data_IF_503401046823
#
_entry.id   IF_503401046823
#
_cell.length_a   1.000
_cell.length_b   1.000
_cell.length_c   1.000
_cell.angle_alpha   90.00
_cell.angle_beta   90.00
_cell.angle_gamma   90.00
#
_symmetry.space_group_name_H-M   'P 1'
#
loop_
_entity.id
_entity.type
_entity.pdbx_description
1 polymer ?
#
# COMPACT_ATOMS: atom_id res chain seq x y z
N UNK A 1 -20.82 -80.20 11.00
CA UNK A 1 -20.21 -79.81 11.94
C UNK A 1 -19.50 -78.52 11.10
N UNK A 2 -20.46 -77.46 11.20
CA UNK A 2 -20.29 -76.38 11.35
C UNK A 2 -18.91 -75.54 11.54
N UNK A 3 -18.57 -74.37 11.03
CA UNK A 3 -18.54 -73.19 11.81
C UNK A 3 -19.06 -71.89 10.58
N UNK A 4 -20.04 -71.43 11.06
CA UNK A 4 -20.75 -69.89 10.67
C UNK A 4 -19.72 -68.45 11.02
N UNK A 5 -19.58 -67.79 10.59
CA UNK A 5 -18.50 -66.54 10.99
C UNK A 5 -18.59 -65.63 9.78
N UNK A 6 -19.42 -64.79 9.16
CA UNK A 6 -19.93 -63.09 10.09
C UNK A 6 -19.21 -61.85 9.01
N UNK A 7 -20.11 -61.55 8.34
CA UNK A 7 -19.91 -60.41 7.69
C UNK A 7 -19.52 -59.08 8.62
N UNK A 8 -18.62 -58.11 8.55
CA UNK A 8 -18.70 -57.15 8.36
C UNK A 8 -18.19 -55.83 7.93
N UNK A 9 -18.91 -54.98 7.43
CA UNK A 9 -18.70 -54.20 6.20
C UNK A 9 -17.97 -52.61 7.25
N UNK A 10 -16.73 -52.12 6.47
CA UNK A 10 -16.72 -50.53 6.88
C UNK A 10 -15.77 -50.13 5.66
N UNK A 11 -15.83 -48.85 5.45
CA UNK A 11 -15.05 -48.53 4.21
C UNK A 11 -14.31 -47.45 4.92
N UNK A 12 -13.32 -46.74 5.22
CA UNK A 12 -12.68 -45.46 5.27
C UNK A 12 -12.04 -45.36 4.03
N UNK A 13 -12.10 -44.52 3.61
CA UNK A 13 -10.85 -43.16 2.94
C UNK A 13 -9.89 -42.35 3.74
N UNK A 14 -8.30 -42.66 3.55
CA UNK A 14 -8.02 -41.25 4.11
C UNK A 14 -6.68 -41.35 2.72
N UNK A 15 -7.24 -40.12 2.00
CA UNK A 15 -6.74 -38.65 2.61
C UNK A 15 -5.22 -38.61 1.88
N UNK A 16 -4.90 -38.61 0.66
CA UNK A 16 -3.91 -38.04 0.62
C UNK A 16 -2.55 -36.79 1.54
N UNK A 17 -2.00 -37.41 1.89
CA UNK A 17 -1.16 -36.67 2.65
C UNK A 17 -0.13 -35.94 1.90
N UNK A 18 -0.30 -34.90 1.21
CA UNK A 18 0.81 -33.77 0.45
C UNK A 18 1.50 -33.20 1.32
N UNK A 19 2.53 -33.50 1.88
CA UNK A 19 3.72 -32.60 2.67
C UNK A 19 3.74 -31.81 1.43
N UNK A 20 3.51 -30.64 1.32
CA UNK A 20 4.16 -29.89 0.80
C UNK A 20 5.37 -28.73 1.51
N UNK A 21 6.84 -29.70 1.69
CA UNK A 21 7.96 -28.61 2.01
C UNK A 21 8.21 -27.49 1.54
N UNK A 22 7.63 -26.48 1.86
CA UNK A 22 7.81 -24.90 1.61
C UNK A 22 9.38 -24.95 1.48
N UNK A 23 10.27 -25.39 1.00
CA UNK A 23 11.65 -25.00 0.77
C UNK A 23 11.11 -23.47 0.69
N UNK A 24 11.70 -22.41 2.08
CA UNK A 24 12.12 -21.29 2.27
C UNK A 24 13.36 -21.32 1.31
N UNK A 25 13.74 -21.08 0.24
CA UNK A 25 14.86 -20.27 -0.33
C UNK A 25 14.30 -19.03 0.17
N UNK A 26 15.13 -18.37 1.42
CA UNK A 26 15.76 -17.22 1.67
C UNK A 26 16.89 -16.72 1.32
N UNK A 27 16.43 -16.34 0.04
CA UNK A 27 17.49 -15.25 -0.69
C UNK A 27 17.02 -14.32 0.11
N UNK A 28 18.38 -14.66 0.71
CA UNK A 28 19.17 -13.16 1.43
C UNK A 28 19.63 -12.15 0.54
N UNK A 29 18.41 -11.29 0.45
CA UNK A 29 18.70 -9.97 -0.07
C UNK A 29 19.85 -9.46 0.48
N UNK A 30 21.16 -9.29 -0.65
CA UNK A 30 22.17 -8.95 -0.04
C UNK A 30 22.36 -7.27 0.36
N UNK A 31 22.52 -7.07 1.42
CA UNK A 31 22.73 -5.77 1.92
C UNK A 31 23.24 -4.65 0.56
N UNK A 32 23.87 -5.28 -0.13
CA UNK A 32 25.31 -4.57 -1.33
C UNK A 32 24.03 -3.61 -2.39
N UNK A 33 22.34 -4.12 -2.51
CA UNK A 33 21.84 -3.86 -3.22
C UNK A 33 21.04 -2.62 -3.01
N UNK A 34 21.15 -2.40 -1.38
CA UNK A 34 19.60 -0.78 -0.90
C UNK A 34 21.51 0.28 -1.07
N UNK A 35 20.42 1.59 -1.75
CA UNK A 35 20.62 2.08 -1.76
C UNK A 35 20.25 3.79 -0.88
N UNK A 36 21.03 4.47 -0.20
CA UNK A 36 20.35 5.68 0.64
C UNK A 36 20.45 6.80 -0.12
N UNK A 37 19.09 7.04 -0.96
CA UNK A 37 18.75 8.64 -1.67
C UNK A 37 18.75 10.22 -0.92
N UNK A 38 18.10 9.59 0.04
CA UNK A 38 18.19 10.92 0.61
C UNK A 38 17.97 10.75 1.85
N UNK A 39 17.12 11.96 3.09
CA UNK A 39 16.56 11.77 4.00
C UNK A 39 14.77 12.38 4.03
N UNK A 40 14.03 11.54 5.05
CA UNK A 40 13.01 12.16 4.66
C UNK A 40 11.93 10.98 5.29
N UNK A 41 10.48 11.25 4.72
CA UNK A 41 9.59 10.57 5.01
C UNK A 41 8.50 10.31 3.50
N UNK A 42 7.95 9.13 3.75
CA UNK A 42 6.70 9.03 2.25
C UNK A 42 7.09 9.15 1.20
N UNK A 43 7.71 8.10 0.67
CA UNK A 43 8.12 8.07 -0.67
C UNK A 43 7.05 8.27 -1.45
N UNK A 44 6.86 8.50 -3.05
CA UNK A 44 6.45 7.59 -3.83
C UNK A 44 7.59 8.03 -5.38
N UNK A 45 6.96 6.54 -6.00
CA UNK A 45 7.82 6.63 -6.96
C UNK A 45 6.52 6.00 -8.14
N UNK A 46 7.33 6.89 -9.72
CA UNK A 46 6.67 6.55 -10.77
C UNK A 46 8.14 6.58 -12.03
N UNK A 47 7.86 5.66 -13.04
CA UNK A 47 9.25 5.36 -14.03
C UNK A 47 10.43 5.21 -12.86
N UNK A 48 11.44 6.17 -13.58
CA UNK A 48 12.83 6.53 -13.17
C UNK A 48 12.71 7.26 -11.82
N UNK A 49 11.51 7.96 -11.50
CA UNK A 49 11.72 9.36 -10.55
C UNK A 49 10.98 8.88 -9.08
N UNK A 50 11.53 9.66 -8.25
CA UNK A 50 11.30 8.92 -6.53
C UNK A 50 11.38 10.53 -5.66
N UNK A 51 9.66 10.56 -5.20
CA UNK A 51 9.67 11.95 -4.54
C UNK A 51 9.18 11.61 -3.02
N UNK A 52 9.59 13.00 -2.41
CA UNK A 52 9.61 12.09 -0.87
C UNK A 52 9.26 13.84 -0.43
N UNK A 53 9.21 13.74 0.88
CA UNK A 53 9.05 14.95 1.48
C UNK A 53 10.11 15.14 2.76
N UNK A 54 10.58 16.17 3.51
CA UNK A 54 10.97 16.29 4.58
C UNK A 54 10.69 17.17 5.93
N UNK A 55 8.97 17.57 5.20
CA UNK A 55 8.64 18.92 6.33
C UNK A 55 8.84 20.30 5.84
N UNK A 56 10.02 20.45 4.91
CA UNK A 56 10.33 21.79 4.46
C UNK A 56 10.14 21.41 3.04
N UNK A 57 10.67 21.20 2.84
CA UNK A 57 10.80 20.21 0.93
C UNK A 57 10.75 19.48 0.45
N UNK A 58 9.69 19.44 -0.81
CA UNK A 58 9.28 18.10 -1.86
C UNK A 58 10.46 17.78 -2.56
N UNK A 59 11.63 16.84 -2.62
CA UNK A 59 12.57 16.35 -3.40
C UNK A 59 12.12 15.52 -4.26
N UNK A 60 13.15 15.69 -5.56
CA UNK A 60 12.28 14.44 -6.34
C UNK A 60 13.84 14.56 -7.10
N UNK A 61 14.16 13.06 -7.09
CA UNK A 61 15.60 12.12 -7.37
C UNK A 61 14.67 11.35 -8.71
N UNK A 62 16.11 11.83 -9.71
CA UNK A 62 15.93 10.85 -10.57
C UNK A 62 16.75 10.09 -10.86
N UNK A 63 16.60 8.48 -10.81
CA UNK A 63 17.54 7.37 -10.90
C UNK A 63 18.58 7.68 -11.96
N UNK A 64 17.95 7.96 -13.24
CA UNK A 64 19.21 7.79 -14.14
C UNK A 64 20.05 8.67 -14.34
N UNK A 65 19.79 10.23 -14.02
CA UNK A 65 20.80 11.30 -13.96
C UNK A 65 21.26 11.55 -12.38
N UNK A 66 21.31 10.78 -11.79
CA UNK A 66 21.28 10.73 -10.04
C UNK A 66 21.65 11.96 -9.65
N UNK A 67 20.17 13.30 -10.20
CA UNK A 67 19.55 14.49 -9.64
C UNK A 67 19.06 14.51 -8.32
N UNK A 68 19.05 15.35 -7.34
CA UNK A 68 18.02 15.71 -6.50
C UNK A 68 17.24 17.18 -6.34
N UNK A 69 16.53 17.51 -7.02
CA UNK A 69 15.70 18.62 -7.51
C UNK A 69 15.08 18.70 -6.16
N UNK A 70 14.78 19.85 -5.45
CA UNK A 70 13.88 20.40 -4.25
C UNK A 70 12.96 21.54 -4.68
N UNK A 71 11.62 21.32 -4.25
CA UNK A 71 10.46 22.26 -4.23
C UNK A 71 10.18 22.74 -2.65
N UNK A 72 10.44 24.07 -3.15
CA UNK A 72 10.06 24.72 -1.62
C UNK A 72 8.54 24.87 -1.49
N UNK A 73 8.26 24.32 0.21
CA UNK A 73 7.39 24.35 0.96
C UNK A 73 7.52 24.98 2.03
N UNK A 74 6.65 25.10 2.86
CA UNK A 74 6.86 25.24 4.57
C UNK A 74 5.51 24.26 4.78
N UNK A 75 5.89 22.73 5.51
CA UNK A 75 4.81 22.43 5.99
C UNK A 75 4.59 21.18 4.53
N UNK A 76 5.38 20.55 3.53
CA UNK A 76 5.05 19.45 2.54
C UNK A 76 5.12 18.18 3.42
N UNK A 77 3.76 17.49 3.13
CA UNK A 77 3.90 15.83 3.02
C UNK A 77 2.89 15.41 1.86
N UNK A 78 3.04 13.77 2.18
CA UNK A 78 2.05 12.69 1.48
C UNK A 78 2.58 13.35 -0.36
N UNK A 79 3.59 12.96 -0.54
CA UNK A 79 3.34 13.35 -1.98
C UNK A 79 3.63 12.23 -2.96
N UNK A 80 3.13 12.43 -4.05
CA UNK A 80 2.68 11.66 -4.82
C UNK A 80 3.03 11.67 -6.02
N UNK A 81 3.09 11.02 -7.36
CA UNK A 81 4.20 11.32 -8.97
C UNK A 81 3.18 10.40 -9.74
N UNK A 82 2.54 10.89 -10.60
CA UNK A 82 2.52 10.39 -12.02
C UNK A 82 2.81 10.88 -13.57
N UNK A 83 3.87 10.45 -13.71
CA UNK A 83 4.55 10.88 -15.21
C UNK A 83 5.19 11.98 -15.07
N UNK A 84 4.66 13.20 -15.16
CA UNK A 84 5.77 14.20 -14.97
C UNK A 84 4.71 15.43 -14.15
N UNK A 85 4.32 15.16 -13.25
CA UNK A 85 2.88 15.80 -12.34
C UNK A 85 3.33 15.19 -11.16
N UNK A 86 3.83 16.23 -9.62
CA UNK A 86 3.70 16.14 -8.86
C UNK A 86 2.74 16.62 -8.13
N UNK A 87 1.73 15.88 -7.10
CA UNK A 87 0.99 16.25 -6.30
C UNK A 87 1.21 16.63 -4.85
N UNK A 88 1.37 16.94 -3.75
CA UNK A 88 1.45 17.35 -2.62
C UNK A 88 0.69 18.03 -1.95
N UNK A 89 0.17 17.64 -0.22
CA UNK A 89 0.20 18.68 0.79
C UNK A 89 1.14 19.64 0.97
N UNK A 90 0.66 20.76 1.20
CA UNK A 90 1.26 22.26 1.08
C UNK A 90 0.58 22.88 2.15
N UNK A 91 1.12 22.75 3.08
CA UNK A 91 0.30 23.91 4.55
C UNK A 91 1.51 25.40 4.76
N UNK A 92 1.72 25.45 3.43
CA UNK A 92 2.74 26.49 3.85
C UNK A 92 2.59 28.16 3.97
N UNK A 93 0.49 28.04 3.87
CA UNK A 93 0.30 29.66 3.47
C UNK A 93 -0.66 29.27 4.96
N UNK A 94 -0.21 28.71 5.92
CA UNK A 94 -1.08 28.11 7.61
C UNK A 94 -2.64 27.52 7.31
N UNK A 95 -3.29 27.29 5.76
CA UNK A 95 -4.26 26.71 5.75
C UNK A 95 -4.00 25.74 4.99
N UNK A 96 -4.29 23.99 4.87
CA UNK A 96 -3.92 22.74 3.48
C UNK A 96 -4.16 23.29 2.55
N UNK A 97 -3.80 23.19 1.91
CA UNK A 97 -3.84 23.23 0.32
C UNK A 97 -3.28 21.89 -0.40
N UNK A 98 -3.63 21.46 -1.64
CA UNK A 98 -2.53 20.46 -2.40
C UNK A 98 -1.95 21.34 -3.20
N UNK A 99 -0.87 21.26 -3.67
CA UNK A 99 0.17 21.42 -4.24
C UNK A 99 -0.05 20.99 -6.00
N UNK A 100 -0.16 21.43 -6.91
CA UNK A 100 0.15 20.59 -8.27
C UNK A 100 1.34 21.28 -8.76
N UNK A 101 2.18 20.17 -9.40
CA UNK A 101 3.51 20.78 -10.39
C UNK A 101 3.73 19.94 -11.50
N UNK A 102 3.97 20.67 -12.69
CA UNK A 102 3.96 19.70 -14.41
C UNK A 102 5.42 20.19 -13.99
N UNK A 103 6.09 19.09 -14.20
CA UNK A 103 7.73 18.91 -14.00
C UNK A 103 8.24 20.14 -15.41
N UNK A 104 8.09 19.89 -16.74
CA UNK A 104 8.38 20.19 -18.18
C UNK A 104 7.65 21.73 -18.11
N UNK A 105 7.06 22.17 -17.78
CA UNK A 105 6.89 23.79 -17.88
C UNK A 105 6.82 24.17 -16.54
N UNK A 106 7.32 23.37 -15.47
CA UNK A 106 7.42 24.28 -14.42
C UNK A 106 6.92 25.36 -13.59
N UNK A 107 4.99 24.65 -14.07
CA UNK A 107 4.23 25.57 -13.29
C UNK A 107 3.38 24.54 -12.12
N UNK A 108 3.46 25.63 -11.28
CA UNK A 108 2.88 25.37 -9.71
C UNK A 108 1.33 25.99 -9.63
N UNK A 109 0.31 25.04 -9.36
CA UNK A 109 -1.35 25.40 -9.18
C UNK A 109 -1.37 24.71 -7.71
N UNK A 110 -2.26 25.55 -7.07
CA UNK A 110 -2.92 24.57 -5.78
C UNK A 110 -4.48 24.64 -6.07
N UNK A 111 -5.10 23.41 -5.49
CA UNK A 111 -6.28 23.11 -5.04
C UNK A 111 -6.65 23.44 -3.74
N UNK A 112 -7.28 24.16 -3.34
CA UNK A 112 -8.19 24.79 -2.24
C UNK A 112 -9.21 24.31 -1.42
N UNK A 113 -10.11 24.43 -2.66
CA UNK A 113 -11.17 23.97 -2.00
C UNK A 113 -11.47 22.51 -1.41
N UNK A 114 -12.29 22.02 -0.07
CA UNK A 114 -12.19 20.73 0.62
C UNK A 114 -11.07 19.92 0.96
N UNK A 115 -9.79 21.07 1.38
CA UNK A 115 -8.29 20.43 1.68
C UNK A 115 -8.54 20.58 3.22
N UNK A 116 -8.05 19.83 3.82
CA UNK A 116 -7.70 19.63 4.96
C UNK A 116 -6.19 18.71 5.45
N UNK A 117 -6.04 19.11 7.17
CA UNK A 117 -4.63 18.64 7.55
C UNK A 117 -4.20 17.04 7.40
N UNK A 118 -5.63 16.31 7.42
CA UNK A 118 -5.84 14.76 6.74
C UNK A 118 -5.78 14.47 5.51
N UNK A 119 -5.42 15.49 4.23
CA UNK A 119 -5.64 15.37 3.24
C UNK A 119 -4.62 14.36 2.61
N UNK A 120 -4.42 13.21 1.74
CA UNK A 120 -3.17 13.00 0.96
C UNK A 120 -4.07 12.08 -0.21
N UNK A 121 -3.19 13.01 -0.98
CA UNK A 121 -3.51 13.12 -2.45
C UNK A 121 -2.79 11.24 -2.71
N UNK A 122 -3.49 11.55 -4.31
CA UNK A 122 -3.41 10.39 -5.19
C UNK A 122 -3.53 10.73 -6.30
N UNK A 123 -2.66 10.43 -7.52
CA UNK A 123 -2.50 11.00 -8.92
C UNK A 123 -2.47 9.96 -10.15
N UNK A 124 -3.17 9.93 -11.10
CA UNK A 124 -3.52 9.55 -12.12
C UNK A 124 -3.78 10.17 -13.25
N UNK A 125 -2.72 10.01 -14.47
CA UNK A 125 -2.94 11.03 -15.91
C UNK A 125 -3.25 12.54 -15.03
N UNK A 126 -4.47 13.12 -15.37
CA UNK A 126 -5.21 14.32 -15.20
C UNK A 126 -6.05 14.66 -13.88
N UNK A 127 -5.65 13.46 -13.34
CA UNK A 127 -6.64 13.00 -11.93
C UNK A 127 -6.30 13.14 -10.94
N UNK A 128 -6.58 14.11 -9.97
CA UNK A 128 -6.19 13.90 -8.25
C UNK A 128 -7.21 13.18 -7.76
N UNK A 129 -7.26 12.48 -6.92
CA UNK A 129 -7.96 11.79 -5.61
C UNK A 129 -7.71 12.16 -4.05
N UNK A 130 -8.84 12.84 -3.41
CA UNK A 130 -8.08 12.61 -2.35
C UNK A 130 -9.09 12.93 -0.84
N UNK A 131 -9.20 12.56 0.31
CA UNK A 131 -10.09 12.70 0.83
C UNK A 131 -10.25 13.74 1.96
N UNK A 132 -11.11 14.15 2.39
CA UNK A 132 -11.44 15.58 3.44
C UNK A 132 -12.30 15.58 4.40
N UNK A 133 -12.67 15.73 5.47
CA UNK A 133 -13.53 16.31 5.99
C UNK A 133 -14.54 14.82 5.49
N UNK A 134 -14.03 13.89 5.86
CA UNK A 134 -15.15 12.31 5.88
C UNK A 134 -15.72 11.85 4.65
N UNK A 135 -15.15 12.73 3.39
CA UNK A 135 -15.44 12.84 1.94
C UNK A 135 -14.44 12.53 1.03
N UNK A 136 -14.42 11.96 -0.04
CA UNK A 136 -13.33 11.64 -1.22
C UNK A 136 -13.67 12.43 -2.26
N UNK A 137 -13.13 13.72 -3.00
CA UNK A 137 -12.90 14.13 -3.76
C UNK A 137 -12.03 13.75 -4.90
N UNK A 138 -12.90 14.01 -6.28
CA UNK A 138 -11.66 14.12 -7.51
C UNK A 138 -11.95 15.17 -8.28
N UNK A 139 -10.68 15.45 -8.49
CA UNK A 139 -10.09 17.05 -9.50
C UNK A 139 -9.77 16.55 -10.71
N UNK A 140 -10.03 16.41 -12.02
CA UNK A 140 -9.84 16.87 -13.10
C UNK A 140 -8.90 18.26 -13.24
N UNK A 141 -7.67 17.93 -13.42
CA UNK A 141 -6.77 19.30 -13.30
C UNK A 141 -6.96 19.82 -14.55
N UNK A 142 -6.64 19.33 -15.81
CA UNK A 142 -7.16 20.01 -16.91
C UNK A 142 -8.50 20.66 -17.04
N UNK A 143 -9.52 20.55 -16.67
CA UNK A 143 -10.84 20.99 -16.68
C UNK A 143 -11.08 21.75 -15.67
N UNK A 144 -10.21 21.90 -14.28
CA UNK A 144 -10.47 22.17 -13.22
C UNK A 144 -11.89 22.02 -12.66
N UNK A 145 -12.85 20.91 -12.77
CA UNK A 145 -13.52 20.37 -12.58
C UNK A 145 -13.71 19.65 -11.02
N UNK A 146 -13.64 19.85 -9.95
CA UNK A 146 -13.94 18.81 -8.60
C UNK A 146 -15.69 18.32 -8.22
N UNK A 147 -15.28 17.13 -7.88
CA UNK A 147 -16.41 16.24 -7.43
C UNK A 147 -16.13 15.57 -6.32
N UNK A 148 -17.68 15.55 -5.58
CA UNK A 148 -17.31 14.46 -4.32
C UNK A 148 -17.64 13.46 -4.90
N UNK A 149 -17.31 11.95 -4.65
CA UNK A 149 -17.53 10.44 -4.91
C UNK A 149 -17.96 9.93 -4.20
N UNK A 150 -17.55 10.06 -2.85
CA UNK A 150 -18.02 9.47 -1.44
C UNK A 150 -17.91 9.92 -0.92
N UNK A 151 -18.06 9.23 0.35
CA UNK A 151 -18.23 9.49 1.84
C UNK A 151 -16.89 8.06 2.61
N UNK A 152 -15.98 8.71 3.17
CA UNK A 152 -14.28 7.79 3.33
C UNK A 152 -13.47 8.50 3.11
N UNK A 153 -12.12 7.46 3.50
CA UNK A 153 -10.89 7.83 3.32
C UNK A 153 -9.70 7.38 2.50
N UNK A 154 -9.17 7.52 2.78
CA UNK A 154 -7.34 6.76 1.89
C UNK A 154 -7.48 6.52 0.23
N UNK A 155 -8.29 7.64 -0.33
CA UNK A 155 -8.69 7.26 -1.78
C UNK A 155 -7.20 6.82 -2.83
N UNK A 156 -7.32 5.82 -3.27
CA UNK A 156 -6.05 5.45 -4.19
C UNK A 156 -6.78 5.57 -5.70
N UNK A 157 -6.06 5.54 -7.21
CA UNK A 157 -6.45 5.31 -8.18
C UNK A 157 -5.78 5.01 -9.26
N UNK A 158 -6.43 4.11 -10.05
CA UNK A 158 -5.81 3.57 -11.05
C UNK A 158 -6.75 3.50 -12.20
N UNK A 159 -5.82 4.54 -13.28
CA UNK A 159 -7.17 4.41 -14.78
C UNK A 159 -8.41 5.19 -14.16
N UNK A 160 -9.85 4.64 -14.45
CA UNK A 160 -10.73 5.34 -14.39
C UNK A 160 -11.31 4.80 -12.47
N UNK A 161 -10.77 4.07 -12.26
CA UNK A 161 -11.29 3.53 -10.72
C UNK A 161 -10.65 3.69 -9.61
N UNK A 162 -11.39 4.43 -8.82
CA UNK A 162 -11.29 5.27 -7.36
C UNK A 162 -11.23 4.24 -6.36
N UNK A 163 -11.11 3.81 -5.40
CA UNK A 163 -10.73 2.63 -4.10
C UNK A 163 -10.70 3.50 -3.22
N UNK A 164 -11.65 3.76 -1.77
CA UNK A 164 -11.42 4.39 -0.76
C UNK A 164 -12.50 3.56 0.53
N UNK A 165 -12.46 3.64 1.57
CA UNK A 165 -12.78 2.50 2.56
C UNK A 165 -13.81 3.68 3.04
N UNK A 166 -15.01 3.18 3.42
CA UNK A 166 -15.87 4.09 4.24
C UNK A 166 -16.63 3.64 5.09
N UNK A 167 -17.23 4.12 5.62
CA UNK A 167 -18.24 3.59 7.11
C UNK A 167 -19.43 3.82 7.08
N UNK A 168 -19.86 4.67 5.73
CA UNK A 168 -21.37 5.23 6.34
C UNK A 168 -21.94 5.04 5.24
N UNK A 169 -21.41 4.75 3.71
CA UNK A 169 -21.62 4.34 2.51
C UNK A 169 -22.67 2.93 2.38
N UNK A 170 -22.48 1.88 2.96
CA UNK A 170 -23.24 0.93 3.16
C UNK A 170 -23.97 0.26 4.49
N UNK A 171 -25.20 0.56 5.07
CA UNK A 171 -25.85 0.20 5.60
C UNK A 171 -25.49 -1.02 6.67
N UNK A 172 -25.16 -1.94 6.05
CA UNK A 172 -25.47 -3.16 6.30
C UNK A 172 -23.61 -3.61 7.13
N UNK A 173 -22.86 -2.77 6.50
CA UNK A 173 -21.36 -2.88 7.09
C UNK A 173 -20.56 -2.22 7.62
N UNK A 174 -20.66 -2.56 8.65
CA UNK A 174 -19.40 -0.88 9.58
C UNK A 174 -18.82 -0.23 8.54
N UNK A 175 -17.34 -0.92 7.78
CA UNK A 175 -16.87 -0.77 6.86
C UNK A 175 -16.84 -1.13 5.98
N UNK A 176 -16.11 -0.67 4.74
CA UNK A 176 -16.29 -1.34 3.01
C UNK A 176 -15.14 -0.59 2.82
N UNK A 177 -14.69 -1.40 1.37
CA UNK A 177 -14.29 -0.98 0.25
C UNK A 177 -14.46 -0.54 -0.80
N UNK A 178 -15.50 0.81 -0.94
CA UNK A 178 -15.92 1.30 -2.20
C UNK A 178 -14.65 1.72 -3.14
N UNK A 179 -15.56 1.13 -4.74
CA UNK A 179 -14.81 1.65 -5.77
C UNK A 179 -15.62 2.17 -6.65
N UNK A 180 -15.15 3.07 -7.41
CA UNK A 180 -16.13 4.36 -8.31
C UNK A 180 -14.96 4.41 -9.52
N UNK A 181 -16.03 4.55 -10.39
CA UNK A 181 -15.92 4.55 -11.68
C UNK A 181 -16.18 5.89 -12.31
N UNK A 182 -14.94 6.04 -13.13
CA UNK A 182 -15.06 8.15 -13.11
C UNK A 182 -16.17 8.03 -14.14
N UNK A 183 -15.56 7.15 -15.68
CA UNK A 183 -16.01 7.34 -16.82
C UNK A 183 -17.64 6.89 -16.57
N UNK A 184 -18.19 5.84 -16.00
CA UNK A 184 -19.48 5.31 -15.83
C UNK A 184 -20.46 5.96 -14.46
N UNK A 185 -19.71 6.95 -13.66
CA UNK A 185 -20.39 6.85 -12.68
C UNK A 185 -20.76 6.29 -11.47
N UNK A 186 -20.42 5.17 -12.03
CA UNK A 186 -20.88 4.13 -10.89
C UNK A 186 -19.95 3.36 -10.06
N UNK A 187 -20.81 2.90 -8.86
CA UNK A 187 -20.11 3.01 -7.34
C UNK A 187 -20.75 1.24 -6.86
N UNK A 188 -19.41 0.63 -7.16
CA UNK A 188 -19.46 -0.86 -6.42
C UNK A 188 -18.94 -0.93 -5.01
N UNK A 189 -19.18 -2.11 -4.22
CA UNK A 189 -19.39 -2.48 -2.78
C UNK A 189 -17.49 -3.64 -3.30
N UNK A 190 -16.59 -3.15 -3.22
CA UNK A 190 -15.31 -4.40 -2.62
C UNK A 190 -16.15 -5.50 -2.30
N UNK A 191 -15.72 -6.89 -2.30
CA UNK A 191 -15.67 -7.57 -1.94
C UNK A 191 -14.86 -8.09 -0.86
N UNK A 192 -14.86 -7.53 0.76
CA UNK A 192 -13.73 -7.30 1.65
C UNK A 192 -14.15 -7.75 2.78
N UNK A 193 -13.22 -8.66 3.75
CA UNK A 193 -13.53 -8.58 5.04
C UNK A 193 -12.84 -8.21 6.31
N UNK A 194 -13.32 -8.44 7.27
CA UNK A 194 -12.70 -7.73 8.84
C UNK A 194 -12.74 -5.99 8.70
N UNK A 195 -11.63 -5.81 9.44
CA UNK A 195 -11.94 -4.16 8.82
C UNK A 195 -10.27 -3.26 8.14
N UNK A 196 -11.31 -3.81 6.54
CA UNK A 196 -10.46 -3.22 5.11
C UNK A 196 -10.17 -1.33 5.16
N UNK A 197 -8.85 -1.25 5.83
CA UNK A 197 -7.96 -0.17 5.46
C UNK A 197 -6.92 0.27 4.51
N UNK A 198 -6.90 0.93 4.14
CA UNK A 198 -5.82 1.64 3.66
C UNK A 198 -5.97 1.14 1.81
N UNK A 199 -7.01 1.07 1.33
CA UNK A 199 -7.25 0.48 0.02
C UNK A 199 -5.95 0.80 -1.09
N UNK A 200 -5.26 -0.12 -1.27
CA UNK A 200 -4.87 0.21 -3.20
C UNK A 200 -5.53 -0.50 -4.44
N UNK A 201 -4.95 0.29 -5.52
CA UNK A 201 -5.26 -0.39 -6.83
C UNK A 201 -3.93 -0.50 -7.93
N UNK A 202 -4.31 -1.12 -8.74
CA UNK A 202 -3.35 -1.53 -9.42
C UNK A 202 -4.27 -2.57 -10.45
N UNK A 203 -4.73 -2.17 -12.02
CA UNK A 203 -5.50 -3.21 -13.02
C UNK A 203 -6.87 -3.55 -11.90
N UNK A 204 -7.10 -4.75 -12.09
CA UNK A 204 -8.09 -5.51 -11.57
C UNK A 204 -7.79 -5.57 -10.03
N UNK A 205 -6.77 -5.41 -9.81
CA UNK A 205 -6.41 -5.51 -7.97
C UNK A 205 -7.14 -4.91 -6.69
N UNK A 206 -7.53 -4.76 -6.48
CA UNK A 206 -8.14 -4.25 -4.92
C UNK A 206 -7.07 -5.03 -3.95
N UNK A 207 -6.13 -3.95 -3.10
CA UNK A 207 -5.63 -4.28 -1.79
C UNK A 207 -6.03 -3.76 -1.12
N UNK A 208 -6.15 -4.15 0.62
CA UNK A 208 -6.30 -3.81 1.67
C UNK A 208 -5.52 -4.05 3.15
N UNK A 209 -5.55 -3.70 3.93
CA UNK A 209 -4.90 -4.01 5.45
C UNK A 209 -6.03 -4.25 6.32
N UNK A 210 -5.97 -5.51 7.31
CA UNK A 210 -6.90 -4.97 8.09
C UNK A 210 -6.28 -4.46 9.12
N UNK A 211 -5.90 -3.40 9.52
CA UNK A 211 -4.89 -2.94 10.55
C UNK A 211 -5.21 -2.74 11.96
N UNK A 212 -6.76 -2.57 12.32
CA UNK A 212 -6.78 -2.94 13.75
C UNK A 212 -6.88 -4.09 13.98
N UNK A 213 -6.86 -5.32 13.01
CA UNK A 213 -6.49 -7.09 13.80
C UNK A 213 -4.64 -7.00 13.72
N UNK A 214 -4.34 -7.01 15.00
CA UNK A 214 -3.16 -7.32 15.37
C UNK A 214 -1.85 -6.49 14.54
N UNK A 215 -2.49 -5.33 14.21
CA UNK A 215 -1.15 -4.61 13.30
C UNK A 215 -1.51 -4.90 11.83
N UNK A 216 -2.39 -5.63 11.32
CA UNK A 216 -2.63 -5.50 9.74
C UNK A 216 -2.56 -7.03 9.28
N UNK A 217 -3.52 -7.40 8.05
CA UNK A 217 -3.14 -8.66 7.58
C UNK A 217 -3.88 -8.41 6.10
N UNK A 218 -2.86 -8.70 4.90
CA UNK A 218 -3.13 -7.98 3.35
C UNK A 218 -3.96 -8.96 2.90
N UNK A 219 -5.01 -8.72 2.08
CA UNK A 219 -5.76 -9.18 1.37
C UNK A 219 -5.86 -8.75 -0.26
N UNK A 220 -5.76 -9.61 -1.41
CA UNK A 220 -6.07 -8.70 -2.24
C UNK A 220 -7.69 -9.67 -2.84
N UNK A 221 -7.99 -8.75 -3.89
CA UNK A 221 -9.28 -8.45 -4.11
C UNK A 221 -9.25 -8.89 -5.93
N UNK A 222 -9.61 -9.75 -6.63
CA UNK A 222 -9.41 -9.12 -8.30
C UNK A 222 -11.06 -9.14 -8.69
N UNK A 223 -11.14 -7.52 -9.07
CA UNK A 223 -12.53 -7.55 -9.61
C UNK A 223 -13.08 -8.18 -10.97
N UNK A 224 -12.09 -8.90 -11.76
CA UNK A 224 -12.63 -9.40 -13.01
C UNK A 224 -13.00 -11.05 -12.50
N UNK A 225 -12.19 -11.54 -11.80
CA UNK A 225 -12.35 -13.01 -11.16
C UNK A 225 -13.20 -12.87 -9.72
N UNK A 226 -13.53 -12.01 -8.81
CA UNK A 226 -14.25 -11.87 -7.63
C UNK A 226 -13.58 -13.12 -6.86
N UNK A 227 -12.31 -12.88 -6.83
CA UNK A 227 -11.46 -14.03 -5.87
C UNK A 227 -10.32 -13.55 -4.89
N UNK A 228 -10.22 -13.53 -3.66
CA UNK A 228 -9.18 -13.29 -2.87
C UNK A 228 -8.50 -13.73 -3.08
N UNK A 229 -7.09 -13.34 -2.42
CA UNK A 229 -5.61 -14.14 -1.99
C UNK A 229 -5.54 -13.58 -1.25
N UNK A 230 -5.20 -14.22 0.11
CA UNK A 230 -3.95 -13.99 1.06
C UNK A 230 -2.97 -13.52 1.15
N UNK A 231 -2.38 -12.72 1.33
CA UNK A 231 -1.26 -11.84 1.16
C UNK A 231 -0.32 -11.90 2.14
N UNK A 232 -0.57 -11.90 2.96
CA UNK A 232 -0.34 -12.15 4.86
C UNK A 232 -1.22 -13.32 5.46
N UNK A 233 -0.19 -14.12 6.41
CA UNK A 233 -1.31 -15.03 7.15
C UNK A 233 -2.36 -14.14 8.29
N UNK A 234 -3.67 -14.33 8.49
CA UNK A 234 -4.11 -14.18 9.30
C UNK A 234 -3.73 -14.57 11.08
N UNK A 235 -4.22 -13.83 12.05
CA UNK A 235 -3.62 -14.19 13.51
C UNK A 235 -4.17 -15.26 13.58
N UNK A 236 -3.14 -16.45 13.58
CA UNK A 236 -3.02 -17.59 14.35
C UNK A 236 -1.94 -17.86 15.52
N UNK A 237 -1.91 -19.21 15.93
CA UNK A 237 -0.84 -19.49 16.98
C UNK A 237 0.04 -20.81 16.88
N UNK A 238 1.63 -20.43 16.98
CA UNK A 238 2.89 -20.86 16.39
C UNK A 238 2.70 -22.62 17.26
N UNK A 239 3.58 -23.31 16.58
CA UNK A 239 3.32 -24.50 17.37
C UNK A 239 4.06 -24.41 18.83
N UNK A 240 4.47 -22.94 19.78
CA UNK A 240 4.80 -23.18 20.96
C UNK A 240 3.71 -22.44 21.93
N UNK A 241 2.62 -22.25 20.69
CA UNK A 241 1.43 -21.49 21.69
C UNK A 241 1.76 -19.88 21.04
N UNK A 242 2.77 -19.65 20.93
CA UNK A 242 2.76 -17.90 20.32
C UNK A 242 1.83 -17.01 19.64
N UNK A 243 1.50 -16.11 19.56
CA UNK A 243 0.49 -15.46 18.44
C UNK A 243 1.41 -15.43 17.43
N UNK A 244 1.05 -15.52 16.15
CA UNK A 244 1.73 -14.59 14.91
C UNK A 244 0.82 -14.39 13.77
N UNK A 245 1.32 -13.75 13.06
CA UNK A 245 0.46 -13.53 11.53
C UNK A 245 -0.20 -12.02 11.85
N UNK A 246 -0.95 -11.41 11.42
CA UNK A 246 -1.87 -10.18 10.87
C UNK A 246 -0.77 -9.18 11.90
N UNK A 247 0.62 -9.00 11.25
CA UNK A 247 1.32 -8.06 11.41
C UNK A 247 1.83 -7.22 10.54
N UNK A 248 1.35 -6.96 9.38
CA UNK A 248 1.96 -6.01 8.68
C UNK A 248 1.07 -4.59 8.37
N UNK A 249 2.85 -4.00 9.65
CA UNK A 249 2.22 -2.29 9.71
C UNK A 249 0.88 -1.46 9.20
N UNK A 250 1.27 -0.56 9.03
CA UNK A 250 0.52 0.87 8.49
C UNK A 250 0.38 1.09 6.91
N UNK A 251 1.42 0.38 6.19
CA UNK A 251 1.41 0.99 4.89
C UNK A 251 1.15 -0.48 3.57
N UNK A 252 1.17 -0.44 2.76
CA UNK A 252 0.79 -1.51 1.55
C UNK A 252 1.13 -0.52 0.31
N UNK A 253 1.39 -0.76 -0.45
CA UNK A 253 1.33 -0.77 -2.00
C UNK A 253 1.46 -1.89 -3.02
N UNK A 254 0.92 -1.84 -3.74
CA UNK A 254 0.46 -2.77 -5.47
C UNK A 254 0.87 -2.46 -6.66
N UNK A 255 1.95 -3.58 -7.35
CA UNK A 255 1.81 -2.66 -8.62
C UNK A 255 2.35 -3.94 -9.44
N UNK A 256 1.35 -4.31 -10.53
CA UNK A 256 1.67 -5.32 -11.39
C UNK A 256 1.39 -6.87 -10.48
N UNK A 257 2.19 -7.35 -10.28
CA UNK A 257 2.25 -8.86 -9.50
C UNK A 257 3.02 -8.90 -8.19
N UNK A 258 3.08 -7.78 -7.65
CA UNK A 258 4.39 -6.86 -6.88
C UNK A 258 3.19 -6.41 -5.17
N UNK A 259 3.39 -6.96 -4.22
CA UNK A 259 2.78 -5.95 -3.24
C UNK A 259 4.25 -5.94 -2.37
N UNK A 260 4.38 -4.76 -2.22
CA UNK A 260 5.50 -4.36 -0.76
C UNK A 260 4.50 -3.80 0.37
N UNK A 261 4.76 -4.02 1.36
CA UNK A 261 4.34 -4.10 3.29
C UNK A 261 5.93 -3.96 4.08
N UNK A 262 5.53 -3.15 4.99
CA UNK A 262 5.72 -2.63 6.13
C UNK A 262 5.93 -4.28 7.10
N UNK A 263 6.28 -5.23 8.25
CA UNK A 263 6.29 -6.39 8.83
C UNK A 263 7.10 -5.14 10.31
N UNK A 264 5.67 -5.08 11.29
CA UNK A 264 6.02 -4.12 12.55
C UNK A 264 6.91 -5.20 14.09
N UNK A 265 6.33 -6.73 13.39
CA UNK A 265 6.99 -7.47 14.98
C UNK A 265 8.44 -9.06 14.22
N UNK A 266 8.53 -8.97 15.31
CA UNK A 266 9.36 -10.23 15.00
C UNK A 266 8.43 -12.06 15.45
N UNK A 267 8.22 -12.26 14.32
CA UNK A 267 7.35 -13.57 15.19
C UNK A 267 7.77 -14.88 14.38
N UNK A 268 6.64 -15.77 14.36
CA UNK A 268 7.26 -17.02 13.72
C UNK A 268 6.98 -17.05 11.68
N UNK A 269 6.41 -15.61 11.30
CA UNK A 269 6.91 -15.53 9.93
C UNK A 269 7.55 -15.13 9.36
N UNK A 270 8.37 -14.29 10.20
CA UNK A 270 9.71 -13.54 9.91
C UNK A 270 10.03 -12.39 10.67
N UNK A 271 11.17 -11.81 10.46
CA UNK A 271 11.50 -10.68 10.61
C UNK A 271 11.07 -9.39 10.86
N UNK A 272 11.21 -8.25 11.46
CA UNK A 272 10.15 -6.77 11.29
C UNK A 272 11.33 -6.06 9.64
N UNK A 273 10.84 -5.54 8.88
CA UNK A 273 11.24 -5.14 7.69
C UNK A 273 10.10 -4.60 6.52
N UNK A 274 10.93 -4.49 5.40
CA UNK A 274 10.34 -4.04 4.29
C UNK A 274 9.95 -5.42 3.42
N UNK A 275 9.06 -5.84 2.99
CA UNK A 275 8.86 -7.10 2.32
C UNK A 275 8.33 -6.67 0.54
N UNK A 276 8.33 -7.70 -0.03
CA UNK A 276 8.11 -7.93 -1.11
C UNK A 276 6.91 -9.41 -1.55
N UNK A 277 5.88 -8.94 -1.36
CA UNK A 277 5.14 -10.54 -1.97
C UNK A 277 4.82 -10.40 -3.41
N UNK A 278 5.56 -11.80 -3.91
CA UNK A 278 5.19 -11.82 -5.01
C UNK A 278 3.96 -12.65 -5.58
N UNK A 279 2.59 -12.31 -6.65
CA UNK A 279 1.11 -13.05 -6.68
C UNK A 279 1.65 -14.26 -7.23
N UNK A 280 2.53 -14.33 -8.11
CA UNK A 280 3.09 -15.12 -9.22
C UNK A 280 3.59 -16.14 -8.29
N UNK A 281 4.37 -16.16 -7.45
CA UNK A 281 5.23 -17.27 -6.63
C UNK A 281 4.11 -17.39 -5.31
N UNK A 282 3.39 -16.98 -4.91
CA UNK A 282 2.93 -16.87 -3.72
C UNK A 282 3.51 -16.85 -2.09
N UNK A 283 4.74 -16.15 -2.38
CA UNK A 283 6.05 -15.55 -1.28
C UNK A 283 6.20 -14.23 -0.73
N UNK A 284 6.54 -14.21 0.19
CA UNK A 284 6.79 -13.05 0.46
C UNK A 284 8.70 -13.06 0.93
N UNK A 285 9.42 -11.98 0.31
CA UNK A 285 10.59 -11.59 0.46
C UNK A 285 11.00 -10.79 0.95
N UNK A 286 11.95 -10.83 2.42
CA UNK A 286 12.23 -9.27 3.45
C UNK A 286 13.38 -9.12 2.33
N UNK A 287 12.95 -7.64 2.30
CA UNK A 287 13.92 -6.64 1.47
C UNK A 287 15.27 -5.67 1.94
N UNK A 288 14.65 -5.66 3.38
CA UNK A 288 15.35 -4.96 4.31
C UNK A 288 14.80 -4.81 5.64
N UNK A 289 15.45 -5.54 6.57
CA UNK A 289 15.84 -5.43 7.97
C UNK A 289 15.73 -4.38 8.96
N UNK A 290 14.13 -4.09 9.56
CA UNK A 290 14.91 -3.52 10.67
C UNK A 290 14.23 -3.76 12.12
N UNK A 291 14.53 -3.00 13.27
CA UNK A 291 14.41 -3.22 14.80
C UNK A 291 12.66 -3.20 14.55
N UNK A 292 12.44 -3.77 15.73
CA UNK A 292 10.67 -4.48 15.82
C UNK A 292 10.59 -2.36 15.85
N UNK A 293 9.04 -2.36 15.87
CA UNK A 293 8.43 -1.06 15.83
C UNK A 293 8.48 -0.20 15.06
N UNK A 294 9.50 -0.67 14.03
CA UNK A 294 9.86 0.52 12.93
C UNK A 294 8.57 0.69 11.86
N UNK A 295 7.83 1.56 11.58
CA UNK A 295 7.02 2.05 10.60
C UNK A 295 7.80 2.41 9.18
N UNK A 296 7.88 1.65 8.30
CA UNK A 296 8.19 2.10 6.75
C UNK A 296 6.94 2.02 6.07
N UNK A 297 7.66 3.34 5.38
CA UNK A 297 6.04 3.68 3.80
C UNK A 297 6.78 3.16 2.59
N UNK A 298 7.03 1.64 2.35
CA UNK A 298 7.14 0.67 1.16
C UNK A 298 6.15 1.40 -0.27
N UNK A 299 6.92 1.79 -1.17
CA UNK A 299 6.38 2.02 -2.50
C UNK A 299 7.19 0.92 -3.49
N UNK A 300 6.14 0.56 -4.70
CA UNK A 300 6.77 -0.38 -5.60
C UNK A 300 6.01 0.53 -7.27
N UNK A 301 7.61 0.54 -8.02
CA UNK A 301 7.04 0.76 -9.49
C UNK A 301 8.21 -0.10 -10.56
N UNK A 302 7.43 -0.93 -11.04
CA UNK A 302 8.37 -2.32 -12.01
C UNK A 302 9.09 -3.49 -10.87
N UNK A 303 10.67 -2.84 -10.72
CA UNK A 303 11.25 -3.75 -9.93
C UNK A 303 11.92 -2.65 -9.33
N UNK A 304 11.63 -1.33 -8.95
CA UNK A 304 12.04 -0.39 -7.89
C UNK A 304 11.07 -0.71 -7.04
N UNK A 305 11.79 -0.98 -5.63
CA UNK A 305 11.16 -0.57 -4.31
C UNK A 305 11.67 0.53 -3.86
N UNK A 306 10.93 1.75 -3.09
CA UNK A 306 11.22 2.52 -2.19
C UNK A 306 11.25 2.42 -1.20
N UNK A 307 11.03 2.98 -0.24
CA UNK A 307 10.69 3.46 1.25
C UNK A 307 11.36 4.11 2.06
N UNK A 308 10.50 4.89 3.09
CA UNK A 308 11.20 5.79 4.38
C UNK A 308 10.61 5.25 5.42
N UNK A 309 11.29 5.85 6.66
CA UNK A 309 10.30 5.69 7.74
C UNK A 309 8.81 6.58 7.75
N UNK A 310 7.85 6.07 8.09
CA UNK A 310 6.21 7.00 8.58
C UNK A 310 6.70 8.28 8.88
N UNK A 311 6.48 9.05 8.73
CA UNK A 311 6.17 10.64 8.94
C UNK A 311 5.80 10.55 10.55
N UNK A 312 4.80 9.84 11.10
CA UNK A 312 4.67 9.70 12.30
C UNK A 312 5.22 9.17 13.72
N UNK A 313 6.70 8.63 12.89
CA UNK A 313 7.16 7.83 13.39
C UNK A 313 8.72 7.83 13.48
N UNK A 314 8.79 9.30 12.43
CA UNK A 314 10.29 9.72 12.30
C UNK A 314 11.26 10.25 13.54
N UNK A 315 10.44 11.12 14.30
CA UNK A 315 10.68 11.66 15.52
C UNK A 315 11.38 11.05 16.38
N UNK A 316 10.67 9.24 16.43
CA UNK A 316 11.63 8.25 17.47
C UNK A 316 12.30 7.64 16.34
N UNK A 317 12.75 7.73 15.34
CA UNK A 317 13.49 6.72 14.66
C UNK A 317 15.14 7.25 14.84
N UNK A 318 15.76 6.31 14.80
CA UNK A 318 17.52 6.19 14.64
C UNK A 318 17.81 6.46 13.29
N UNK A 319 16.77 6.48 12.45
CA UNK A 319 17.59 6.30 10.48
C UNK A 319 16.19 7.47 10.23
N UNK A 320 16.22 8.06 9.28
CA UNK A 320 15.02 8.83 8.56
C UNK A 320 15.90 9.00 7.02
N UNK A 321 16.48 7.99 6.39
CA UNK A 321 16.60 7.46 5.52
C UNK A 321 15.50 7.48 4.56
N UNK A 322 15.64 7.87 3.05
CA UNK A 322 15.20 7.09 1.85
C UNK A 322 16.30 6.37 1.14
N UNK A 323 15.15 5.48 0.58
CA UNK A 323 16.04 3.79 -0.06
C UNK A 323 15.11 3.25 -1.31
N UNK A 324 16.06 2.59 -1.40
CA UNK A 324 16.08 2.10 -3.22
C UNK A 324 16.10 0.85 -3.13
N UNK A 325 15.66 -0.16 -3.72
CA UNK A 325 16.25 -1.41 -4.00
C UNK A 325 15.74 -1.89 -5.52
N UNK A 326 16.89 -2.48 -6.07
CA UNK A 326 16.17 -2.98 -7.37
C UNK A 326 15.80 -4.70 -7.23
N UNK A 327 14.32 -4.95 -7.71
CA UNK A 327 14.33 -6.49 -7.49
C UNK A 327 15.21 -7.15 -8.41
N UNK A 328 15.50 -6.15 -9.71
CA UNK A 328 16.52 -7.42 -11.04
C UNK A 328 17.98 -7.04 -10.45
N UNK A 329 18.28 -6.62 -10.15
CA UNK A 329 20.20 -6.68 -9.56
C UNK A 329 20.62 -7.65 -8.86
#
# INVERSE_FOLDING_TARGET
MINKGKLCSTASASVFLVFVFLILISVAASAAQVTKIGTGYDPAVYGNKVVWANGVVIHLYDMNNRTDTTFSSSGASSPDIYDNKLVWRDESSGTPRLAVYDIPTATKSYITQNVDQFSKPAIYGNRIVWSANDSVYLRNISTSTQTKIGNGSNPDIYNTKVVYYSYSEDPKVDITIRMYDIDTKEKVTVASYGDPNIPRIWGTKVIWSDAYNHQGYIVVYNTSTNKTIDVTHPLDTDPNGNEYGASTGTHIAIQNDKIVYNKAVDDYEGKPGVYVYNMTTGQSTLVYNYPKEVYTTPEVYNNTVVWGIDKNYVNGATDNGIYLYDLAA
#
